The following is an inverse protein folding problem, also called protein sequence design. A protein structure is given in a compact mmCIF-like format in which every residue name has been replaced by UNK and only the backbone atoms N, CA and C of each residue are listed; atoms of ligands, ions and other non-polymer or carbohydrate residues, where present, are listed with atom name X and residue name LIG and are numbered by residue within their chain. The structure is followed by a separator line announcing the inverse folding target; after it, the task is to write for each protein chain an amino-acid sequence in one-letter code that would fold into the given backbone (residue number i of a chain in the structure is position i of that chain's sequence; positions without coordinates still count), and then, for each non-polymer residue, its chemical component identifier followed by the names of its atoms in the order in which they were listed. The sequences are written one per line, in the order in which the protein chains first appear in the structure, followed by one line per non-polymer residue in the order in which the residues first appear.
data_IF_006752103507
#
_entry.id   IF_006752103507
#
_cell.length_a   1.000
_cell.length_b   1.000
_cell.length_c   1.000
_cell.angle_alpha   90.00
_cell.angle_beta   90.00
_cell.angle_gamma   90.00
#
_symmetry.space_group_name_H-M   'P 1'
#
loop_
_entity.id
_entity.type
_entity.pdbx_description
1 polymer ?
#
# COMPACT_ATOMS: atom_id res chain seq x y z
N UNK A 1 1.40 -24.38 -13.32
CA UNK A 1 0.93 -22.89 -13.81
C UNK A 1 -0.11 -22.47 -13.21
N UNK A 2 -0.91 -22.90 -12.18
CA UNK A 2 -1.70 -21.95 -10.86
C UNK A 2 -0.79 -21.73 -10.08
N UNK A 3 0.12 -21.32 -10.14
CA UNK A 3 1.50 -21.40 -8.31
C UNK A 3 1.78 -19.79 -8.77
N UNK A 4 1.96 -19.35 -10.32
CA UNK A 4 2.31 -18.03 -10.66
C UNK A 4 1.02 -16.97 -10.46
N UNK A 5 0.13 -17.97 -10.62
CA UNK A 5 -1.28 -16.57 -10.64
C UNK A 5 -1.90 -17.24 -8.95
N UNK A 6 -1.50 -17.83 -8.42
CA UNK A 6 -1.27 -17.76 -6.82
C UNK A 6 -0.71 -17.26 -6.30
N UNK A 7 0.69 -17.26 -6.80
CA UNK A 7 1.47 -16.06 -5.43
C UNK A 7 1.32 -14.46 -6.08
N UNK A 8 0.65 -14.40 -7.33
CA UNK A 8 0.47 -12.65 -7.39
C UNK A 8 -0.54 -12.36 -6.58
N UNK A 9 -1.81 -13.45 -6.65
CA UNK A 9 -3.20 -12.97 -6.01
C UNK A 9 -2.55 -12.76 -4.77
N UNK A 10 -2.11 -13.68 -3.93
CA UNK A 10 -1.72 -13.89 -2.59
C UNK A 10 -0.83 -12.48 -1.90
N UNK A 11 -0.06 -12.19 -2.61
CA UNK A 11 0.28 -10.69 -2.68
C UNK A 11 -0.82 -9.73 -2.75
N UNK A 12 -1.49 -9.64 -3.67
CA UNK A 12 -2.62 -8.79 -3.80
C UNK A 12 -3.54 -8.68 -2.63
N UNK A 13 -3.75 -10.64 -2.11
CA UNK A 13 -4.61 -10.87 -0.85
C UNK A 13 -4.19 -9.68 0.47
N UNK A 14 -2.83 -10.17 0.56
CA UNK A 14 -1.81 -8.94 1.42
C UNK A 14 -1.78 -8.07 1.69
N UNK A 15 -1.66 -7.50 0.32
CA UNK A 15 -1.84 -6.09 0.69
C UNK A 15 -3.02 -5.37 0.99
N UNK A 16 -4.26 -5.92 0.58
CA UNK A 16 -5.61 -5.40 0.69
C UNK A 16 -6.04 -5.70 2.04
N UNK A 17 -5.36 -6.82 2.73
CA UNK A 17 -5.66 -7.14 4.25
C UNK A 17 -4.73 -5.51 4.89
N UNK A 18 -4.14 -4.99 4.52
CA UNK A 18 -3.33 -4.12 5.19
C UNK A 18 -4.05 -2.86 4.59
N UNK A 19 -4.97 -2.70 3.50
CA UNK A 19 -5.45 -1.53 3.26
C UNK A 19 -6.20 -0.83 4.39
N UNK A 20 -6.84 -1.39 5.29
CA UNK A 20 -7.82 -0.55 6.62
C UNK A 20 -6.87 0.24 7.45
N UNK A 21 -4.81 -0.30 7.91
CA UNK A 21 -4.71 0.40 8.26
C UNK A 21 -4.05 1.43 7.74
N UNK A 22 -4.06 1.25 6.25
CA UNK A 22 -3.37 2.70 5.50
C UNK A 22 -4.59 3.78 5.29
N UNK A 23 -5.81 3.58 5.49
CA UNK A 23 -6.76 4.59 5.60
C UNK A 23 -6.62 4.91 7.04
N UNK A 24 -6.67 4.00 8.13
CA UNK A 24 -6.20 4.34 9.56
C UNK A 24 -4.83 5.45 9.95
N UNK A 25 -4.11 5.25 8.92
CA UNK A 25 -2.87 6.07 9.33
C UNK A 25 -3.15 7.49 8.57
N UNK A 26 -3.93 7.79 7.44
CA UNK A 26 -4.13 8.79 6.76
C UNK A 26 -4.90 9.53 7.24
N UNK A 27 -5.68 9.06 8.77
CA UNK A 27 -7.09 9.77 9.03
C UNK A 27 -5.58 9.93 10.46
N UNK A 28 -5.00 9.43 10.76
CA UNK A 28 -4.32 9.80 12.25
C UNK A 28 -3.38 11.29 11.75
N UNK A 29 -2.40 11.19 10.11
CA UNK A 29 -2.43 11.98 9.61
C UNK A 29 -2.35 13.76 9.43
N UNK A 30 -4.17 13.45 9.66
CA UNK A 30 -4.95 14.09 9.44
C UNK A 30 -5.65 15.02 10.65
N UNK A 31 -5.24 14.16 11.68
CA UNK A 31 -4.89 15.07 13.02
C UNK A 31 -4.41 15.36 13.80
N UNK A 32 -2.86 15.35 12.86
CA UNK A 32 -1.66 15.73 13.67
C UNK A 32 -1.84 17.63 13.29
N UNK A 33 -1.32 18.15 14.27
CA UNK A 33 -1.76 19.36 14.03
C UNK A 33 -1.12 20.56 12.92
N UNK A 34 -1.60 21.08 11.57
CA UNK A 34 -1.27 21.69 10.65
C UNK A 34 0.11 22.38 10.68
N UNK A 35 0.56 22.38 11.84
CA UNK A 35 2.13 22.76 12.26
C UNK A 35 3.07 22.17 11.69
N UNK A 36 3.24 20.97 11.19
CA UNK A 36 3.82 19.65 11.00
C UNK A 36 4.35 19.54 9.62
N UNK A 37 5.36 20.15 9.18
CA UNK A 37 6.09 20.04 7.99
C UNK A 37 5.77 19.21 6.72
N UNK A 38 6.93 19.12 5.44
CA UNK A 38 6.73 19.03 4.38
C UNK A 38 6.77 17.52 4.81
N UNK A 39 7.62 16.85 5.64
CA UNK A 39 7.50 15.26 5.52
C UNK A 39 5.48 14.83 5.84
N UNK A 40 4.89 15.20 6.74
CA UNK A 40 3.27 15.15 6.72
C UNK A 40 2.53 15.15 5.56
N UNK A 41 2.78 15.87 4.54
CA UNK A 41 2.69 16.32 2.93
C UNK A 41 3.13 14.93 2.61
N UNK A 42 4.34 14.77 2.78
CA UNK A 42 4.92 13.77 1.73
C UNK A 42 4.24 12.39 1.79
N UNK A 43 4.62 12.24 3.20
CA UNK A 43 3.94 10.69 4.25
C UNK A 43 2.27 10.71 3.57
N UNK A 44 0.77 11.91 3.30
CA UNK A 44 0.24 11.53 3.39
C UNK A 44 -0.01 11.53 1.80
N UNK A 45 1.02 12.08 0.94
CA UNK A 45 0.97 11.23 -0.73
C UNK A 45 1.48 10.51 -1.32
N UNK A 46 2.25 10.06 -0.03
CA UNK A 46 2.93 8.09 -0.56
C UNK A 46 1.84 7.54 -0.01
N UNK A 47 1.26 7.68 0.83
CA UNK A 47 -0.31 6.65 1.11
C UNK A 47 -1.32 6.50 0.13
N UNK A 48 -1.89 7.63 -0.28
CA UNK A 48 -2.24 8.07 -1.43
C UNK A 48 -1.73 7.28 -3.37
N UNK A 49 -0.41 7.25 -3.26
CA UNK A 49 0.32 7.05 -4.21
C UNK A 49 0.16 5.11 -4.00
N UNK A 50 0.45 4.84 -2.81
CA UNK A 50 0.18 3.03 -2.49
C UNK A 50 -1.32 2.60 -2.87
N UNK A 51 -2.59 3.18 -2.70
CA UNK A 51 -3.35 2.78 -2.92
C UNK A 51 -3.80 2.97 -4.15
N UNK A 52 -3.46 4.33 -4.70
CA UNK A 52 -3.42 4.20 -5.89
C UNK A 52 -3.24 3.13 -7.02
N UNK A 53 -1.80 3.17 -6.49
CA UNK A 53 -1.19 2.00 -7.45
C UNK A 53 -2.14 0.28 -7.19
N UNK A 54 -2.40 0.59 -5.75
CA UNK A 54 -2.68 -0.93 -5.53
C UNK A 54 -4.65 -0.99 -6.74
N UNK A 55 -5.35 0.28 -6.85
CA UNK A 55 -6.79 0.22 -7.12
C UNK A 55 -6.13 -0.20 -9.08
N UNK A 56 -5.27 0.93 -9.32
CA UNK A 56 -4.72 0.62 -10.69
C UNK A 56 -4.21 -0.86 -11.16
N UNK A 57 -3.08 -1.45 -10.36
CA UNK A 57 -3.23 -3.17 -10.64
C UNK A 57 -4.53 -3.66 -11.06
N UNK A 58 -5.50 -3.44 -9.81
CA UNK A 58 -6.67 -4.38 -9.59
C UNK A 58 -7.53 -3.94 -10.71
N UNK A 59 -7.92 -2.45 -11.65
CA UNK A 59 -8.64 -2.81 -12.44
C UNK A 59 -7.63 -2.93 -13.85
N UNK A 60 -6.58 -2.93 -14.09
CA UNK A 60 -5.71 -3.25 -15.17
C UNK A 60 -5.34 -5.18 -15.21
N UNK A 61 -5.78 -5.65 -14.09
CA UNK A 61 -5.45 -7.09 -14.03
C UNK A 61 -6.20 -8.17 -14.82
N UNK A 62 -5.91 -9.14 -15.72
CA UNK A 62 -7.03 -9.74 -16.94
C UNK A 62 -6.16 -11.03 -16.32
N UNK A 63 -6.90 -12.06 -16.27
CA UNK A 63 -6.39 -13.63 -16.48
C UNK A 63 -6.35 -13.94 -17.63
N UNK A 64 -4.80 -14.10 -18.22
CA UNK A 64 -4.92 -15.00 -19.31
C UNK A 64 -5.88 -15.96 -20.01
N UNK A 65 -5.96 -15.38 -20.93
CA UNK A 65 -7.32 -17.03 -21.65
C UNK A 65 -6.58 -17.83 -21.31
N UNK A 66 -7.03 -19.29 -21.02
CA UNK A 66 -7.11 -20.63 -20.84
C UNK A 66 -6.58 -21.21 -21.88
N UNK A 67 -6.36 -20.79 -23.12
CA UNK A 67 -6.19 -21.19 -24.94
C UNK A 67 -4.75 -20.79 -24.67
N UNK A 68 -4.29 -19.64 -24.19
CA UNK A 68 -3.05 -19.38 -23.82
C UNK A 68 -1.76 -20.10 -24.21
N UNK A 69 -0.99 -19.71 -24.62
CA UNK A 69 0.36 -20.68 -24.07
C UNK A 69 0.92 -20.52 -23.23
N UNK A 70 1.38 -21.55 -22.54
CA UNK A 70 2.20 -21.69 -21.06
C UNK A 70 3.32 -20.89 -20.90
N UNK A 71 4.38 -20.52 -21.88
CA UNK A 71 4.84 -19.15 -21.92
C UNK A 71 4.41 -17.73 -21.51
N UNK A 72 3.41 -17.75 -22.89
CA UNK A 72 2.46 -16.52 -22.79
C UNK A 72 1.87 -16.24 -21.06
N UNK A 73 1.72 -17.49 -20.66
CA UNK A 73 0.93 -17.32 -19.19
C UNK A 73 1.65 -17.21 -18.12
N UNK A 74 3.30 -17.16 -18.73
CA UNK A 74 4.23 -17.37 -17.51
C UNK A 74 4.72 -16.14 -17.49
N UNK A 75 4.94 -15.31 -18.75
CA UNK A 75 5.36 -14.15 -19.14
C UNK A 75 4.43 -13.17 -18.77
N UNK A 76 3.13 -13.49 -18.76
CA UNK A 76 2.26 -12.14 -18.05
C UNK A 76 2.59 -12.37 -16.24
N UNK A 77 2.26 -13.41 -16.21
CA UNK A 77 2.07 -13.62 -14.16
C UNK A 77 3.65 -12.95 -13.82
N UNK A 78 5.04 -13.37 -14.56
CA UNK A 78 5.90 -12.33 -14.08
C UNK A 78 6.55 -10.94 -14.05
N UNK A 79 5.60 -10.55 -15.33
CA UNK A 79 5.28 -9.12 -15.38
C UNK A 79 4.33 -8.07 -14.20
N UNK A 80 3.03 -8.91 -13.92
CA UNK A 80 2.31 -8.71 -13.15
C UNK A 80 2.95 -8.70 -11.58
N UNK A 81 3.65 -9.43 -11.43
CA UNK A 81 4.52 -9.88 -9.59
C UNK A 81 5.40 -8.77 -10.01
N UNK A 82 6.18 -8.82 -10.84
CA UNK A 82 7.64 -6.90 -10.71
C UNK A 82 6.07 -5.59 -10.45
N UNK A 83 4.87 -5.41 -10.94
CA UNK A 83 4.27 -4.51 -10.89
C UNK A 83 3.94 -4.62 -9.28
N UNK A 84 3.29 -5.58 -8.97
CA UNK A 84 2.67 -5.96 -7.44
C UNK A 84 3.58 -5.91 -6.33
N UNK A 85 5.02 -6.56 -6.62
CA UNK A 85 6.08 -5.91 -5.90
C UNK A 85 6.62 -4.64 -5.37
N UNK A 86 6.33 -4.21 -7.04
CA UNK A 86 6.83 -2.47 -6.70
C UNK A 86 5.47 -1.68 -6.08
N UNK A 87 4.64 -2.20 -5.99
CA UNK A 87 3.42 -1.66 -5.10
C UNK A 87 3.37 -1.98 -3.68
N UNK A 88 3.64 -3.29 -3.41
CA UNK A 88 3.88 -3.56 -2.13
C UNK A 88 5.34 -2.98 -1.24
N UNK A 89 6.19 -2.42 -2.20
CA UNK A 89 7.35 -1.82 -1.55
C UNK A 89 6.81 -0.46 -1.10
N UNK A 90 6.32 0.27 -1.99
CA UNK A 90 5.66 1.67 -1.71
C UNK A 90 4.02 1.25 -0.79
N UNK A 91 3.59 0.56 -0.47
CA UNK A 91 2.77 0.67 0.57
C UNK A 91 3.16 0.28 2.00
N UNK A 92 4.53 -0.75 2.02
CA UNK A 92 5.15 -1.07 3.14
C UNK A 92 5.60 0.40 3.62
N UNK A 93 6.64 0.61 2.63
CA UNK A 93 7.44 2.10 3.11
C UNK A 93 6.94 3.63 3.65
N UNK A 94 5.12 3.32 2.69
CA UNK A 94 4.53 4.63 3.11
C UNK A 94 4.08 4.38 4.58
N UNK A 95 3.65 3.74 4.72
CA UNK A 95 3.25 3.08 6.34
C UNK A 95 3.82 2.98 7.22
N UNK A 96 5.29 2.64 7.03
CA UNK A 96 6.41 3.00 8.17
C UNK A 96 6.84 4.12 8.00
N UNK A 97 6.93 5.21 7.04
CA UNK A 97 7.53 6.55 6.99
C UNK A 97 6.04 7.14 7.93
N UNK A 98 4.25 6.82 7.80
CA UNK A 98 3.64 7.47 8.49
C UNK A 98 3.12 6.31 9.63
N UNK A 99 3.82 5.95 10.37
CA UNK A 99 3.95 5.28 11.96
C UNK A 99 4.92 6.06 12.69
N UNK A 100 6.16 6.36 11.97
CA UNK A 100 7.14 7.46 12.57
C UNK A 100 6.54 8.82 12.77
N UNK A 101 5.96 9.31 11.96
CA UNK A 101 5.02 10.54 12.05
C UNK A 101 4.06 10.68 13.16
N UNK A 102 2.84 9.35 13.28
CA UNK A 102 2.34 9.49 14.16
C UNK A 102 2.81 9.33 15.40
N UNK A 103 3.68 8.20 15.38
CA UNK A 103 4.59 7.90 16.76
C UNK A 103 5.31 8.68 17.36
N UNK A 104 5.90 9.84 16.72
CA UNK A 104 6.55 10.97 17.10
C UNK A 104 5.59 12.55 17.71
N UNK A 105 4.62 12.24 16.90
CA UNK A 105 3.86 13.33 18.01
C UNK A 105 3.71 13.25 18.96
N UNK A 106 3.98 14.25 20.04
CA UNK A 106 3.94 14.30 21.32
C UNK A 106 2.37 13.98 21.31
N UNK A 107 2.55 12.27 22.87
CA UNK A 107 1.06 12.43 23.23
C UNK A 107 0.88 13.58 23.63
N UNK A 108 -0.83 14.30 23.21
CA UNK A 108 -1.22 15.24 23.39
C UNK A 108 -1.28 14.88 24.79
N UNK A 109 -0.92 15.83 26.32
CA UNK A 109 -0.87 15.24 27.70
C UNK A 109 -2.35 15.05 27.96
N UNK A 110 -2.93 14.17 28.46
CA UNK A 110 -4.20 13.78 29.49
C UNK A 110 -3.47 15.25 30.50
N UNK A 111 -3.81 16.53 30.22
CA UNK A 111 -3.77 17.59 31.49
C UNK A 111 -4.16 16.99 32.30
N UNK A 112 -3.82 16.99 33.69
CA UNK A 112 -4.04 16.63 34.94
C UNK A 112 -3.62 17.77 36.17
N UNK A 113 -4.04 19.06 36.04
CA UNK A 113 -3.91 20.11 36.25
C UNK A 113 -4.69 19.41 38.12
N UNK A 114 -4.22 19.08 39.01
CA UNK A 114 -4.38 19.44 40.61
C UNK A 114 -3.27 19.50 41.44
#
# INVERSE_FOLDING_TARGET
MATAEKTVLAHHDSLMAQMDQLYELRQQLTKLPAADTAATGRSRRALLGAENGMMFWMHNYRRPADSATAARRLAYYAGQQERIDSVSRLFLSSQDSARQLVGAAPAANPSSAQ
#
